data_IF_957480688269
#
_entry.id   IF_957480688269
#
_cell.length_a   1.000
_cell.length_b   1.000
_cell.length_c   1.000
_cell.angle_alpha   90.00
_cell.angle_beta   90.00
_cell.angle_gamma   90.00
#
_symmetry.space_group_name_H-M   'P 1'
#
loop_
_entity.id
_entity.type
_entity.pdbx_description
1 polymer ?
#
# COMPACT_ATOMS: atom_id res chain seq x y z
N UNK A 1 -17.05 7.90 -2.99
CA UNK A 1 -15.91 7.72 -4.26
C UNK A 1 -16.38 7.06 -5.70
N UNK A 2 -17.48 5.95 -5.28
CA UNK A 2 -18.01 5.43 -6.34
C UNK A 2 -19.26 6.56 -7.55
N UNK A 3 -19.71 7.16 -6.50
CA UNK A 3 -20.49 8.05 -7.30
C UNK A 3 -21.72 7.76 -8.15
N UNK A 4 -21.75 6.57 -8.33
CA UNK A 4 -23.16 5.88 -9.49
C UNK A 4 -22.03 4.47 -9.60
N UNK A 5 -20.99 4.42 -9.54
CA UNK A 5 -20.20 3.11 -10.17
C UNK A 5 -20.20 2.10 -9.78
N UNK A 6 -20.34 1.94 -8.03
CA UNK A 6 -21.14 1.05 -7.81
C UNK A 6 -21.54 1.02 -6.48
N UNK A 7 -21.73 -0.15 -5.69
CA UNK A 7 -22.77 0.63 -4.73
C UNK A 7 -21.94 1.18 -3.41
N UNK A 8 -22.86 2.71 -3.24
CA UNK A 8 -22.56 3.15 -1.81
C UNK A 8 -22.37 2.23 -0.89
N UNK A 9 -21.65 2.46 0.05
CA UNK A 9 -21.68 1.92 1.58
C UNK A 9 -22.93 1.38 2.09
N UNK A 10 -23.90 1.94 2.07
CA UNK A 10 -25.56 2.09 2.97
C UNK A 10 -26.13 0.69 1.49
N UNK A 11 -25.86 1.03 0.85
CA UNK A 11 -26.23 -0.02 -0.68
C UNK A 11 -25.59 -1.24 -0.02
N UNK A 12 -24.46 -1.56 -0.26
CA UNK A 12 -23.73 -2.45 0.48
C UNK A 12 -24.32 -3.62 1.42
N UNK A 13 -25.09 -2.89 2.64
CA UNK A 13 -25.25 -3.32 3.71
C UNK A 13 -27.07 -3.56 3.60
N UNK A 14 -27.43 -2.70 3.15
CA UNK A 14 -28.77 -2.96 2.32
C UNK A 14 -29.18 -4.35 1.51
N UNK A 15 -28.53 -4.57 0.21
CA UNK A 15 -28.08 -5.56 -0.67
C UNK A 15 -27.94 -6.91 0.24
N UNK A 16 -26.65 -7.03 1.30
CA UNK A 16 -26.55 -7.83 1.86
C UNK A 16 -27.68 -8.02 2.94
N UNK A 17 -28.31 -7.29 3.32
CA UNK A 17 -29.67 -7.72 3.98
C UNK A 17 -30.28 -8.65 3.61
N UNK A 18 -30.48 -8.15 2.10
CA UNK A 18 -31.52 -8.63 1.62
C UNK A 18 -31.37 -10.40 1.01
N UNK A 19 -29.84 -10.07 0.38
CA UNK A 19 -29.71 -11.91 0.35
C UNK A 19 -29.65 -12.55 1.75
N UNK A 20 -29.68 -12.35 2.84
CA UNK A 20 -29.51 -12.92 3.96
C UNK A 20 -31.22 -13.40 4.14
N UNK A 21 -31.84 -12.27 3.95
CA UNK A 21 -33.54 -12.53 3.96
C UNK A 21 -33.98 -13.44 2.84
N UNK A 22 -33.30 -13.25 1.64
CA UNK A 22 -33.88 -14.67 0.91
C UNK A 22 -33.07 -15.67 1.16
N UNK A 23 -32.08 -15.78 1.70
CA UNK A 23 -31.69 -16.98 2.11
C UNK A 23 -32.42 -18.21 3.12
N UNK A 24 -32.57 -17.13 4.14
CA UNK A 24 -33.19 -17.42 5.10
C UNK A 24 -34.86 -18.16 4.78
N UNK A 25 -35.90 -17.08 4.02
CA UNK A 25 -36.83 -17.96 3.26
C UNK A 25 -37.06 -19.02 2.67
N UNK A 26 -35.94 -19.54 1.96
CA UNK A 26 -35.51 -20.52 1.05
C UNK A 26 -35.20 -21.75 2.20
N UNK A 27 -34.17 -21.64 3.11
CA UNK A 27 -34.48 -22.75 4.09
C UNK A 27 -35.32 -22.93 5.15
N UNK A 28 -36.64 -22.45 5.00
CA UNK A 28 -37.66 -22.25 6.02
C UNK A 28 -38.81 -22.94 4.66
N UNK A 29 -38.84 -22.70 3.60
CA UNK A 29 -39.72 -23.17 2.39
C UNK A 29 -39.11 -24.46 2.03
N UNK A 30 -37.92 -25.08 2.45
CA UNK A 30 -37.56 -26.17 1.34
C UNK A 30 -36.32 -25.97 0.07
N UNK A 31 -36.41 -24.66 0.06
CA UNK A 31 -35.95 -25.05 -1.35
C UNK A 31 -36.66 -24.63 -2.19
N UNK A 32 -38.45 -24.80 -2.36
CA UNK A 32 -39.04 -25.10 -3.70
C UNK A 32 -38.91 -23.82 -4.22
N UNK A 33 -38.98 -22.44 -3.51
CA UNK A 33 -39.57 -21.43 -4.32
C UNK A 33 -38.23 -20.97 -5.44
N UNK A 34 -38.98 -20.83 -6.31
CA UNK A 34 -38.46 -20.81 -7.90
C UNK A 34 -37.90 -19.10 -7.58
N UNK A 35 -38.84 -18.39 -7.84
CA UNK A 35 -38.94 -17.49 -7.42
C UNK A 35 -37.79 -16.16 -6.68
N UNK A 36 -37.87 -16.76 -5.03
CA UNK A 36 -37.34 -16.16 -4.33
C UNK A 36 -35.42 -16.94 -4.93
N UNK A 37 -35.11 -17.42 -5.56
CA UNK A 37 -34.20 -18.66 -5.52
C UNK A 37 -33.42 -17.89 -6.87
N UNK A 38 -34.49 -17.44 -8.11
CA UNK A 38 -33.82 -16.55 -9.61
C UNK A 38 -33.80 -15.07 -8.44
N UNK A 39 -33.95 -14.36 -7.81
CA UNK A 39 -33.55 -13.45 -7.40
C UNK A 39 -32.54 -12.99 -6.63
N UNK A 40 -32.31 -14.27 -5.43
CA UNK A 40 -31.10 -14.63 -5.12
C UNK A 40 -29.72 -14.67 -6.11
N UNK A 41 -30.06 -15.70 -6.61
CA UNK A 41 -29.10 -15.79 -7.54
C UNK A 41 -28.72 -14.04 -8.36
N UNK A 42 -29.66 -13.86 -8.73
CA UNK A 42 -29.30 -12.54 -9.11
C UNK A 42 -28.30 -11.30 -8.28
N UNK A 43 -29.06 -11.13 -7.17
CA UNK A 43 -28.34 -10.20 -6.42
C UNK A 43 -26.80 -10.83 -6.04
N UNK A 44 -26.63 -12.12 -5.84
CA UNK A 44 -25.58 -12.69 -5.60
C UNK A 44 -24.84 -11.94 -6.84
N UNK A 45 -25.01 -12.78 -7.92
CA UNK A 45 -24.04 -12.22 -8.86
C UNK A 45 -23.52 -11.23 -9.22
N UNK A 46 -24.82 -10.19 -9.33
CA UNK A 46 -24.54 -8.74 -9.21
C UNK A 46 -23.84 -8.26 -7.72
N UNK A 47 -23.60 -8.48 -7.31
CA UNK A 47 -23.07 -7.89 -5.81
C UNK A 47 -21.62 -8.11 -5.76
N UNK A 48 -21.38 -9.59 -6.66
CA UNK A 48 -19.83 -9.74 -6.41
C UNK A 48 -19.15 -8.89 -7.03
N UNK A 49 -19.68 -7.76 -8.48
CA UNK A 49 -18.68 -7.17 -9.30
C UNK A 49 -19.01 -5.63 -7.82
N UNK A 50 -20.36 -5.13 -8.15
CA UNK A 50 -21.04 -4.21 -7.52
C UNK A 50 -20.98 -4.11 -6.01
N UNK A 51 -20.94 -4.60 -5.16
CA UNK A 51 -20.93 -4.41 -3.95
C UNK A 51 -19.04 -5.01 -3.13
N UNK A 52 -19.08 -6.71 -3.95
CA UNK A 52 -17.26 -7.38 -3.04
C UNK A 52 -16.56 -6.37 -3.51
N UNK A 53 -16.06 -6.87 -5.33
CA UNK A 53 -14.98 -6.66 -6.13
C UNK A 53 -14.62 -5.21 -5.98
N UNK A 54 -15.88 -4.22 -5.54
CA UNK A 54 -15.14 -3.11 -6.20
C UNK A 54 -15.29 -1.99 -4.79
N UNK A 55 -14.52 -2.98 -3.32
CA UNK A 55 -14.89 -2.09 -2.38
C UNK A 55 -13.19 -2.30 -2.09
N UNK A 56 -12.69 -1.30 -2.22
CA UNK A 56 -11.49 -1.18 -1.35
C UNK A 56 -11.14 -1.17 -0.11
N UNK A 57 -11.82 -1.81 0.59
CA UNK A 57 -11.60 -1.66 1.86
C UNK A 57 -10.71 -1.36 2.54
N UNK A 58 -10.77 0.73 1.93
CA UNK A 58 -10.28 1.53 2.52
C UNK A 58 -10.49 2.40 3.78
N UNK A 59 -11.56 1.70 4.34
CA UNK A 59 -11.92 2.49 5.31
C UNK A 59 -12.63 3.77 5.42
N UNK A 60 -12.46 4.67 4.26
CA UNK A 60 -12.55 6.17 4.50
C UNK A 60 -14.25 6.02 4.37
N UNK A 61 -15.20 4.87 4.05
CA UNK A 61 -16.75 4.83 4.38
C UNK A 61 -16.69 5.24 6.15
N UNK A 62 -15.94 5.56 7.10
CA UNK A 62 -16.00 5.55 8.44
C UNK A 62 -16.13 7.09 8.53
N UNK A 63 -14.79 7.55 8.00
CA UNK A 63 -14.61 9.02 8.01
C UNK A 63 -15.46 9.75 7.41
N UNK A 64 -16.45 9.45 6.45
CA UNK A 64 -17.35 10.20 6.28
C UNK A 64 -19.10 9.87 6.97
N UNK A 65 -18.73 8.83 7.28
CA UNK A 65 -19.89 8.32 8.54
C UNK A 65 -20.30 9.37 9.61
N UNK A 66 -20.85 9.43 10.25
CA UNK A 66 -21.47 10.66 11.46
C UNK A 66 -21.40 9.33 12.65
N UNK A 67 -21.40 7.96 11.95
CA UNK A 67 -21.48 6.81 13.55
C UNK A 67 -20.25 5.96 13.10
N UNK A 68 -19.50 6.96 12.54
CA UNK A 68 -18.02 6.03 11.91
C UNK A 68 -18.23 4.30 11.82
N UNK A 69 -19.37 4.11 10.84
CA UNK A 69 -19.22 2.75 10.49
C UNK A 69 -18.74 2.74 9.46
N UNK A 70 -17.98 1.37 9.84
CA UNK A 70 -16.45 0.97 8.44
C UNK A 70 -17.50 -0.10 7.67
N UNK A 71 -18.03 0.16 6.48
CA UNK A 71 -18.24 -1.06 5.60
C UNK A 71 -17.45 -2.12 4.94
N UNK A 72 -16.16 -1.30 5.13
CA UNK A 72 -15.38 -2.61 4.67
C UNK A 72 -14.99 -3.74 5.77
N UNK A 73 -15.27 -3.26 6.99
CA UNK A 73 -15.15 -4.83 7.95
C UNK A 73 -16.00 -5.92 6.93
N UNK A 74 -17.54 -5.34 6.96
CA UNK A 74 -18.83 -6.48 6.75
C UNK A 74 -18.24 -7.17 5.63
N UNK A 75 -16.84 -6.62 4.37
CA UNK A 75 -16.43 -6.72 2.96
C UNK A 75 -15.41 -8.01 3.24
N UNK A 76 -14.87 -7.50 4.37
CA UNK A 76 -13.96 -8.75 4.83
C UNK A 76 -14.38 -9.61 5.58
N UNK A 77 -15.56 -9.39 5.80
CA UNK A 77 -16.33 -10.99 6.77
C UNK A 77 -17.31 -11.71 5.32
N UNK A 78 -17.31 -10.89 4.25
CA UNK A 78 -17.78 -11.67 3.42
C UNK A 78 -17.17 -11.98 2.23
N UNK A 79 -15.68 -11.52 2.26
CA UNK A 79 -14.53 -12.38 1.16
C UNK A 79 -14.35 -14.06 2.42
N UNK A 80 -14.19 -13.71 3.69
CA UNK A 80 -14.12 -14.67 4.40
C UNK A 80 -15.39 -16.04 4.29
N UNK A 81 -16.06 -15.92 4.23
CA UNK A 81 -17.50 -16.70 4.38
C UNK A 81 -16.65 -17.24 2.44
N UNK A 82 -17.08 -16.05 1.58
CA UNK A 82 -16.88 -16.90 0.22
C UNK A 82 -15.59 -17.62 0.48
N UNK A 83 -14.46 -17.29 0.55
CA UNK A 83 -13.31 -17.95 0.66
C UNK A 83 -13.08 -19.46 1.80
N UNK A 84 -13.58 -19.74 2.53
CA UNK A 84 -14.40 -20.57 3.39
C UNK A 84 -15.28 -21.64 2.31
N UNK A 85 -15.78 -21.02 1.78
CA UNK A 85 -16.03 -21.74 0.43
C UNK A 85 -15.78 -22.33 -0.54
N UNK A 86 -14.47 -21.71 -0.90
CA UNK A 86 -13.83 -22.11 -2.27
C UNK A 86 -12.54 -22.88 -1.55
N UNK A 87 -12.37 -24.09 -1.53
CA UNK A 87 -11.43 -25.09 -0.75
C UNK A 87 -10.07 -24.80 -2.23
N UNK A 88 -10.14 -24.47 -3.44
CA UNK A 88 -9.28 -24.47 -4.42
C UNK A 88 -8.54 -23.03 -4.25
N UNK A 89 -9.15 -21.95 -3.67
CA UNK A 89 -8.70 -20.85 -3.68
C UNK A 89 -7.96 -20.45 -2.09
N UNK A 90 -7.90 -21.06 -1.33
CA UNK A 90 -7.67 -20.77 0.09
C UNK A 90 -6.54 -21.82 -0.31
N UNK A 91 -6.03 -23.15 -0.73
CA UNK A 91 -5.07 -23.83 -1.33
C UNK A 91 -3.56 -22.84 -2.38
N UNK A 92 -4.62 -22.39 -3.35
CA UNK A 92 -3.43 -21.23 -4.16
C UNK A 92 -3.19 -20.22 -3.16
N UNK A 93 -3.82 -19.36 -2.08
CA UNK A 93 -3.77 -18.72 -1.69
C UNK A 93 -2.07 -19.19 -0.01
N UNK A 94 -2.59 -20.39 0.27
CA UNK A 94 -1.50 -20.65 1.00
C UNK A 94 -0.24 -21.06 0.51
N UNK A 95 -0.37 -21.69 -1.01
CA UNK A 95 0.70 -22.16 -1.81
C UNK A 95 1.73 -20.61 -1.72
N UNK A 96 0.87 -19.37 -2.23
CA UNK A 96 1.36 -18.66 -2.41
C UNK A 96 1.96 -17.75 -1.34
N UNK A 97 1.64 -18.30 0.07
CA UNK A 97 2.11 -17.35 1.30
C UNK A 97 3.14 -18.22 1.92
N UNK A 98 3.25 -19.55 1.55
CA UNK A 98 4.93 -20.48 1.92
C UNK A 98 5.67 -20.08 0.59
N UNK A 99 5.57 -19.85 -1.02
CA UNK A 99 6.60 -19.77 -2.08
C UNK A 99 6.63 -18.39 -1.66
N UNK A 100 6.77 -17.17 -1.24
CA UNK A 100 6.42 -16.09 -1.29
C UNK A 100 7.36 -15.49 -1.89
N UNK A 101 9.24 -16.15 -1.38
CA UNK A 101 10.31 -15.74 -1.84
C UNK A 101 9.69 -15.90 -3.87
N UNK A 102 9.86 -17.03 -4.03
CA UNK A 102 9.65 -17.81 -5.17
C UNK A 102 9.16 -17.31 -6.13
N UNK A 103 7.61 -16.86 -5.51
CA UNK A 103 6.97 -15.72 -6.27
C UNK A 103 7.10 -14.68 -6.33
N UNK A 104 7.99 -13.60 -5.78
CA UNK A 104 8.21 -12.12 -5.54
C UNK A 104 9.57 -12.21 -6.76
N UNK A 105 10.41 -13.34 -6.98
CA UNK A 105 11.61 -13.98 -7.78
C UNK A 105 10.79 -13.96 -9.37
N UNK A 106 9.91 -14.95 -9.44
CA UNK A 106 9.01 -15.16 -10.72
C UNK A 106 8.40 -13.56 -11.24
N UNK A 107 7.86 -12.76 -10.07
CA UNK A 107 7.00 -11.26 -10.38
C UNK A 107 8.30 -10.59 -11.31
N UNK A 108 9.32 -10.36 -10.53
CA UNK A 108 10.50 -9.69 -10.96
C UNK A 108 11.02 -10.19 -12.26
N UNK A 109 10.72 -11.27 -12.83
CA UNK A 109 10.94 -12.09 -14.57
C UNK A 109 10.17 -11.37 -14.89
N UNK A 110 8.62 -11.76 -14.80
CA UNK A 110 7.42 -11.07 -15.26
C UNK A 110 7.67 -9.71 -15.36
N UNK A 111 7.47 -8.89 -15.09
CA UNK A 111 8.15 -7.44 -14.43
C UNK A 111 9.21 -7.19 -16.04
N UNK A 112 10.96 -7.62 -15.75
CA UNK A 112 11.78 -7.47 -17.02
C UNK A 112 11.24 -7.90 -18.26
N UNK A 113 10.45 -8.91 -18.31
CA UNK A 113 9.81 -9.22 -19.63
C UNK A 113 9.11 -8.25 -20.17
N UNK A 114 7.95 -7.52 -19.29
CA UNK A 114 6.96 -7.17 -19.81
C UNK A 114 8.23 -5.23 -20.00
N UNK A 115 8.41 -5.39 -19.33
CA UNK A 115 9.61 -4.05 -19.60
C UNK A 115 10.52 -4.35 -21.20
N UNK A 116 10.88 -5.58 -21.11
CA UNK A 116 11.58 -5.84 -22.58
C UNK A 116 10.65 -5.48 -23.62
N UNK A 117 9.47 -6.11 -24.00
CA UNK A 117 8.70 -6.11 -24.92
C UNK A 117 7.46 -4.85 -24.93
N UNK A 118 7.34 -3.80 -23.76
CA UNK A 118 7.16 -2.86 -23.74
C UNK A 118 8.53 -1.67 -24.59
N UNK A 119 9.66 -2.13 -24.91
CA UNK A 119 10.81 -1.37 -25.45
C UNK A 119 10.72 -1.88 -26.91
N UNK A 120 10.46 -2.76 -27.11
CA UNK A 120 10.60 -3.64 -28.56
C UNK A 120 9.01 -2.44 -29.48
N UNK A 121 7.91 -3.25 -28.71
CA UNK A 121 6.43 -3.33 -29.33
C UNK A 121 5.93 -1.66 -29.18
N UNK A 122 6.59 -1.10 -28.35
CA UNK A 122 5.68 0.39 -28.13
C UNK A 122 4.59 0.45 -27.05
N UNK A 123 3.96 1.49 -26.59
CA UNK A 123 2.90 1.48 -25.90
C UNK A 123 1.64 1.15 -26.39
N UNK A 124 1.17 1.67 -27.64
CA UNK A 124 -0.14 1.62 -28.12
C UNK A 124 -0.47 -0.09 -28.55
N UNK A 125 0.74 -1.07 -29.28
CA UNK A 125 0.62 -2.28 -29.91
C UNK A 125 0.74 -3.04 -27.97
N UNK A 126 1.30 -2.50 -27.01
CA UNK A 126 1.62 -3.20 -26.22
C UNK A 126 -0.23 -3.51 -25.09
N UNK A 127 -0.69 -2.21 -24.85
CA UNK A 127 -1.85 -1.69 -24.28
C UNK A 127 -2.98 -2.71 -25.53
N UNK A 128 -2.86 -2.69 -26.60
CA UNK A 128 -3.88 -2.97 -27.11
C UNK A 128 -3.98 -4.86 -26.90
N UNK A 129 -2.71 -5.66 -26.73
CA UNK A 129 -2.33 -7.09 -26.79
C UNK A 129 -3.01 -7.64 -24.91
N UNK A 130 -2.84 -6.42 -24.17
CA UNK A 130 -2.92 -6.48 -22.92
C UNK A 130 -4.20 -6.05 -22.76
N UNK A 131 -5.13 -5.41 -23.28
CA UNK A 131 -6.59 -5.18 -22.55
C UNK A 131 -7.11 -6.56 -23.76
N UNK A 132 -6.67 -7.08 -24.63
CA UNK A 132 -7.27 -8.53 -24.89
C UNK A 132 -7.05 -9.71 -23.94
N UNK A 133 -5.47 -9.49 -22.77
CA UNK A 133 -5.51 -10.62 -22.33
C UNK A 133 -5.88 -10.28 -20.99
N UNK A 134 -6.56 -9.15 -20.63
CA UNK A 134 -7.53 -8.82 -19.49
C UNK A 134 -8.89 -9.21 -19.48
N UNK A 135 -9.33 -9.70 -20.70
CA UNK A 135 -10.91 -9.93 -20.96
C UNK A 135 -10.48 -11.81 -20.98
N UNK A 136 -9.55 -12.00 -20.35
CA UNK A 136 -9.15 -13.15 -20.23
C UNK A 136 -8.55 -13.68 -18.83
N UNK A 137 -9.45 -12.39 -17.83
CA UNK A 137 -9.08 -12.49 -16.28
C UNK A 137 -7.38 -12.12 -15.73
N UNK A 138 -6.32 -11.98 -16.75
CA UNK A 138 -4.98 -11.36 -16.53
C UNK A 138 -5.01 -10.30 -16.24
N UNK A 139 -3.78 -9.74 -15.22
CA UNK A 139 -3.55 -8.45 -15.55
C UNK A 139 -3.72 -7.56 -16.29
N UNK A 140 -4.18 -6.01 -16.05
CA UNK A 140 -3.87 -5.23 -16.99
C UNK A 140 -2.66 -4.70 -16.89
N UNK A 141 -1.38 -4.47 -18.18
CA UNK A 141 -0.63 -3.77 -18.24
C UNK A 141 -0.73 -2.16 -18.33
N UNK A 142 -0.01 -1.63 -17.72
CA UNK A 142 -0.09 0.11 -17.90
C UNK A 142 1.30 0.52 -18.11
N UNK A 143 1.27 1.76 -18.91
CA UNK A 143 2.54 2.59 -19.11
C UNK A 143 3.30 3.02 -17.84
N UNK A 144 2.60 3.13 -16.65
CA UNK A 144 3.13 3.14 -15.56
C UNK A 144 3.40 2.18 -14.87
N UNK A 145 3.87 1.07 -15.27
CA UNK A 145 4.06 -0.37 -14.85
C UNK A 145 5.47 -0.45 -14.14
N UNK A 146 5.93 -0.34 -13.36
CA UNK A 146 7.35 -0.41 -13.06
C UNK A 146 8.56 -1.38 -13.12
N UNK A 147 9.42 -0.81 -13.51
CA UNK A 147 10.44 -2.27 -13.55
C UNK A 147 10.84 -2.83 -12.56
N UNK A 148 11.30 -3.91 -12.65
CA UNK A 148 11.91 -4.87 -11.80
C UNK A 148 12.39 -4.06 -10.89
N UNK A 149 12.57 -4.44 -9.54
CA UNK A 149 13.35 -4.04 -8.54
C UNK A 149 14.92 -4.33 -8.37
N UNK A 150 15.80 -3.50 -8.47
CA UNK A 150 17.00 -3.76 -8.71
C UNK A 150 17.40 -4.13 -6.79
N UNK A 151 17.41 -5.34 -6.33
CA UNK A 151 18.22 -6.06 -5.29
C UNK A 151 19.69 -5.14 -5.22
N UNK A 152 19.78 -4.76 -3.59
CA UNK A 152 20.56 -3.64 -3.50
C UNK A 152 21.99 -5.56 -3.15
N UNK A 153 23.39 -5.39 -3.77
CA UNK A 153 24.38 -6.09 -3.56
C UNK A 153 24.54 -6.23 -2.23
N UNK A 154 25.09 -7.00 -1.30
CA UNK A 154 25.64 -6.30 0.12
C UNK A 154 26.51 -5.93 -0.07
N UNK A 155 27.90 -5.84 -0.97
CA UNK A 155 28.86 -4.84 -1.46
C UNK A 155 28.23 -3.59 -1.67
N UNK A 156 27.21 -3.56 -2.27
CA UNK A 156 26.58 -2.40 -2.82
C UNK A 156 26.38 -1.23 -1.23
N UNK A 157 25.80 -1.91 -0.91
CA UNK A 157 25.33 -1.95 0.84
C UNK A 157 26.10 -0.92 1.95
N UNK A 158 27.75 -2.05 1.62
CA UNK A 158 28.62 -1.76 2.70
C UNK A 158 29.86 -0.58 2.19
N UNK A 159 29.36 -0.60 0.99
CA UNK A 159 30.01 0.36 -0.12
C UNK A 159 29.59 1.53 0.36
N UNK A 160 28.49 2.12 0.06
CA UNK A 160 27.04 3.24 0.35
C UNK A 160 27.67 3.71 1.80
N UNK A 161 27.86 3.04 2.57
CA UNK A 161 27.62 3.12 3.55
C UNK A 161 29.13 4.00 4.57
N UNK A 162 30.22 3.14 3.26
CA UNK A 162 31.88 3.89 3.42
C UNK A 162 31.88 5.13 2.83
N UNK A 163 31.47 5.06 1.93
CA UNK A 163 31.69 6.24 0.96
C UNK A 163 30.81 7.23 0.97
N UNK A 164 30.19 7.31 2.18
CA UNK A 164 29.09 8.34 2.15
C UNK A 164 29.06 8.93 4.05
N UNK A 165 29.63 8.13 4.64
CA UNK A 165 29.86 8.13 6.11
C UNK A 165 30.25 9.30 6.26
N UNK A 166 29.66 10.41 6.57
CA UNK A 166 30.42 12.11 6.77
C UNK A 166 31.11 11.32 8.23
N UNK A 167 32.79 11.60 8.58
CA UNK A 167 33.51 11.48 9.67
C UNK A 167 32.60 12.20 10.94
N UNK A 168 31.56 11.69 11.56
CA UNK A 168 31.01 12.45 12.54
C UNK A 168 32.71 12.39 13.36
N UNK A 169 32.77 13.68 13.84
CA UNK A 169 33.84 13.33 14.95
C UNK A 169 33.65 12.12 16.19
N UNK A 170 34.72 11.59 16.45
CA UNK A 170 34.83 10.73 17.07
C UNK A 170 34.33 11.33 18.82
N UNK A 171 33.13 11.62 18.56
CA UNK A 171 32.18 11.70 19.86
C UNK A 171 31.46 10.07 20.43
N UNK A 172 31.52 9.64 21.76
CA UNK A 172 31.57 8.16 21.98
C UNK A 172 30.15 7.89 21.90
N UNK A 173 29.52 7.96 20.99
CA UNK A 173 27.82 7.57 20.68
C UNK A 173 28.15 6.61 19.17
N UNK A 174 27.24 5.27 19.44
CA UNK A 174 27.16 3.98 18.73
C UNK A 174 26.20 4.90 18.21
N UNK A 175 26.20 4.48 16.64
CA UNK A 175 25.43 5.53 15.35
C UNK A 175 24.18 4.70 15.82
N UNK A 176 23.28 5.85 15.12
CA UNK A 176 21.80 5.25 14.99
C UNK A 176 20.95 4.42 14.38
N UNK A 177 20.23 3.64 14.75
CA UNK A 177 19.91 2.83 13.94
C UNK A 177 18.39 2.57 13.57
N UNK A 178 18.36 2.08 12.67
CA UNK A 178 16.82 1.98 12.02
C UNK A 178 16.48 0.18 11.15
N UNK A 179 15.14 -0.06 11.72
CA UNK A 179 15.07 -1.43 11.08
C UNK A 179 14.64 -0.84 9.82
N UNK A 180 14.65 -1.04 8.62
CA UNK A 180 13.82 -0.96 7.56
C UNK A 180 13.43 -2.68 6.90
N UNK A 181 11.59 -2.09 7.05
CA UNK A 181 10.87 -3.38 5.81
C UNK A 181 10.78 -2.77 5.40
N UNK A 182 11.16 -2.99 3.61
CA UNK A 182 10.92 -1.74 2.24
C UNK A 182 9.47 -2.54 1.82
N UNK A 183 8.71 -3.81 2.78
CA UNK A 183 7.72 -4.29 2.50
C UNK A 183 7.92 -5.48 0.45
N UNK A 184 7.03 -6.27 0.93
CA UNK A 184 6.95 -7.14 -0.58
C UNK A 184 6.63 -6.55 -1.95
N UNK A 185 5.88 -5.39 -2.04
CA UNK A 185 6.10 -4.93 -3.06
C UNK A 185 7.11 -3.75 -4.12
N UNK A 186 7.77 -3.38 -2.64
CA UNK A 186 8.87 -2.73 -2.70
C UNK A 186 10.12 -3.27 -2.97
N UNK A 187 10.24 -4.41 -2.33
CA UNK A 187 10.83 -5.49 -2.96
C UNK A 187 11.22 -6.34 -4.46
N UNK A 188 9.81 -5.71 -5.37
CA UNK A 188 9.68 -6.36 -6.45
C UNK A 188 9.50 -5.44 -7.49
N UNK A 189 9.13 -3.78 -6.97
CA UNK A 189 8.60 -3.31 -8.21
C UNK A 189 9.83 -2.13 -7.60
N UNK A 190 10.38 -2.04 -8.68
CA UNK A 190 11.41 -0.41 -8.78
C UNK A 190 10.99 0.56 -9.09
N UNK A 191 11.25 1.77 -9.72
CA UNK A 191 10.47 2.98 -10.56
C UNK A 191 9.91 2.62 -11.78
N UNK A 192 8.62 3.41 -11.88
CA UNK A 192 8.35 3.58 -12.99
C UNK A 192 9.41 4.14 -14.15
N UNK A 193 9.34 4.42 -15.61
CA UNK A 193 10.21 4.44 -16.43
C UNK A 193 10.31 5.76 -16.58
N UNK A 194 8.65 6.49 -16.44
CA UNK A 194 8.40 8.01 -16.56
C UNK A 194 9.33 8.84 -15.36
N UNK A 195 9.51 7.84 -14.18
CA UNK A 195 9.97 8.35 -12.96
C UNK A 195 11.28 9.35 -13.24
N UNK A 196 12.45 8.83 -14.39
CA UNK A 196 13.56 9.18 -14.34
C UNK A 196 14.56 9.19 -14.00
N UNK A 197 14.42 8.63 -12.61
CA UNK A 197 15.13 8.31 -10.94
C UNK A 197 16.09 7.15 -11.49
N UNK A 198 17.60 6.90 -11.13
CA UNK A 198 18.65 5.98 -11.11
C UNK A 198 18.25 4.71 -9.99
N UNK A 199 18.04 5.38 -9.60
CA UNK A 199 17.60 4.70 -7.98
C UNK A 199 15.97 4.62 -7.34
N UNK A 200 16.42 2.67 -7.24
CA UNK A 200 15.00 2.30 -6.14
C UNK A 200 14.82 2.70 -5.06
N UNK A 201 13.71 3.13 -4.55
CA UNK A 201 12.89 2.99 -3.21
C UNK A 201 13.83 2.48 -1.67
N UNK A 202 14.68 1.32 -2.41
CA UNK A 202 15.18 1.12 -1.20
C UNK A 202 16.45 1.53 -1.40
N UNK A 203 17.34 1.88 -2.13
CA UNK A 203 18.55 2.83 -2.54
C UNK A 203 18.10 3.97 -1.71
N UNK A 204 17.13 4.88 -1.88
CA UNK A 204 16.71 6.42 -1.35
C UNK A 204 16.59 5.92 0.32
N UNK A 205 16.12 5.37 0.63
CA UNK A 205 15.47 5.30 2.18
C UNK A 205 17.42 4.81 3.08
N UNK A 206 18.19 4.33 2.15
CA UNK A 206 19.62 3.88 3.02
C UNK A 206 20.11 5.13 2.80
N UNK A 207 20.10 6.18 1.55
CA UNK A 207 20.74 7.23 1.00
C UNK A 207 20.30 8.33 2.19
N UNK A 208 19.10 8.26 2.33
CA UNK A 208 18.17 9.26 3.17
C UNK A 208 18.83 8.98 4.48
N UNK A 209 18.97 8.29 5.34
CA UNK A 209 19.37 7.63 6.29
C UNK A 209 20.45 7.58 6.63
N UNK A 210 21.72 7.62 5.42
CA UNK A 210 22.89 7.80 5.98
C UNK A 210 23.45 9.13 6.00
N UNK A 211 22.42 9.90 5.45
CA UNK A 211 23.01 11.21 5.64
C UNK A 211 22.44 11.81 7.21
N UNK A 212 21.46 11.20 7.75
CA UNK A 212 21.35 11.81 8.80
C UNK A 212 21.76 10.99 9.94
N UNK A 213 22.95 10.26 9.80
CA UNK A 213 23.58 9.25 10.28
C UNK A 213 23.47 7.81 11.18
N UNK A 214 22.22 7.69 10.39
CA UNK A 214 21.46 5.99 11.06
C UNK A 214 22.15 5.09 9.80
N UNK A 215 22.42 4.24 10.92
CA UNK A 215 22.61 2.86 10.32
C UNK A 215 21.14 2.25 10.04
N UNK A 216 20.95 1.37 8.73
CA UNK A 216 19.97 0.73 8.29
C UNK A 216 20.13 -1.03 8.33
N UNK A 217 19.48 -1.22 9.40
CA UNK A 217 19.74 -2.71 9.70
C UNK A 217 17.95 -3.44 8.88
N UNK A 218 18.32 -4.31 8.07
CA UNK A 218 17.54 -5.55 7.62
C UNK A 218 16.79 -7.00 8.32
N UNK A 219 16.02 -7.01 8.59
CA UNK A 219 14.77 -8.01 8.85
C UNK A 219 15.39 -9.16 8.13
N UNK A 220 15.98 -10.23 9.02
CA UNK A 220 16.19 -11.74 8.20
C UNK A 220 15.14 -12.24 8.03
N UNK A 221 15.65 -13.23 6.38
CA UNK A 221 14.47 -13.69 5.54
C UNK A 221 13.30 -12.56 4.80
N UNK A 222 13.95 -11.28 4.61
CA UNK A 222 12.91 -10.49 4.16
C UNK A 222 12.17 -10.77 3.14
N UNK A 223 12.80 -11.63 2.20
CA UNK A 223 12.19 -12.07 0.99
C UNK A 223 10.80 -13.21 1.22
N UNK A 224 11.01 -13.63 2.62
CA UNK A 224 9.50 -14.23 2.61
C UNK A 224 8.77 -13.78 3.61
N UNK A 225 8.72 -12.54 3.53
CA UNK A 225 8.17 -11.71 5.37
C UNK A 225 7.27 -10.98 3.68
N UNK A 226 5.89 -11.09 4.71
CA UNK A 226 4.70 -10.15 3.78
C UNK A 226 3.99 -9.53 5.05
N UNK A 227 3.46 -7.90 5.36
CA UNK A 227 2.34 -7.80 6.51
C UNK A 227 1.40 -8.55 6.69
N UNK A 228 0.99 -9.36 5.29
CA UNK A 228 -0.34 -10.22 5.42
C UNK A 228 -1.36 -9.34 4.83
N UNK A 229 -1.51 -8.15 4.58
CA UNK A 229 -2.45 -7.18 3.98
C UNK A 229 -2.96 -8.16 2.77
N UNK A 230 -2.44 -8.07 1.67
CA UNK A 230 -2.96 -9.16 0.96
C UNK A 230 -3.81 -10.55 0.64
N UNK A 231 -3.55 -11.07 1.88
CA UNK A 231 -4.53 -12.20 2.08
C UNK A 231 -5.53 -11.42 3.18
N UNK A 232 -5.49 -10.74 3.90
CA UNK A 232 -6.98 -10.10 4.72
C UNK A 232 -7.62 -9.28 3.64
N UNK A 233 -7.01 -8.19 2.48
CA UNK A 233 -8.15 -8.25 1.21
C UNK A 233 -8.72 -9.35 0.40
N UNK A 234 -8.06 -10.82 1.01
CA UNK A 234 -9.34 -11.47 0.09
C UNK A 234 -9.67 -12.86 0.76
N UNK A 235 -9.65 -12.04 2.39
CA UNK A 235 -10.61 -12.70 2.98
C UNK A 235 -10.03 -14.11 3.88
N UNK A 236 -8.54 -14.44 3.85
CA UNK A 236 -7.51 -15.19 4.40
C UNK A 236 -7.17 -14.78 5.28
N UNK A 237 -7.93 -14.30 6.80
CA UNK A 237 -7.27 -13.84 7.72
C UNK A 237 -6.52 -14.95 8.94
N UNK A 238 -6.66 -15.87 8.52
CA UNK A 238 -5.58 -17.42 9.52
C UNK A 238 -4.01 -16.91 8.66
N UNK A 239 -4.14 -17.21 7.43
CA UNK A 239 -2.94 -16.61 6.41
C UNK A 239 -2.36 -15.28 6.93
N UNK A 240 -3.31 -14.24 6.71
CA UNK A 240 -2.53 -13.16 6.98
C UNK A 240 -2.33 -12.68 8.07
N UNK A 241 -2.70 -13.30 9.33
CA UNK A 241 -2.30 -13.52 10.83
C UNK A 241 -0.79 -14.29 11.19
N UNK A 242 -1.17 -15.28 10.68
CA UNK A 242 0.44 -16.13 9.84
C UNK A 242 1.37 -14.94 9.62
N UNK A 243 1.26 -14.78 8.43
CA UNK A 243 2.47 -13.99 8.07
C UNK A 243 2.79 -12.70 8.50
N UNK A 244 2.13 -11.82 9.27
CA UNK A 244 2.04 -10.84 10.34
C UNK A 244 2.90 -11.11 11.30
N UNK A 245 2.59 -12.71 11.61
CA UNK A 245 3.33 -12.62 12.91
C UNK A 245 4.77 -13.32 12.81
N UNK A 246 4.81 -13.90 11.75
CA UNK A 246 6.37 -14.22 10.73
C UNK A 246 6.64 -13.15 10.83
N UNK A 247 6.51 -11.92 10.63
CA UNK A 247 7.02 -10.76 10.23
C UNK A 247 7.36 -9.97 11.61
N UNK A 248 6.54 -10.16 12.60
CA UNK A 248 6.72 -9.31 13.78
C UNK A 248 7.89 -9.88 14.76
N UNK A 249 8.07 -11.31 14.45
CA UNK A 249 9.20 -12.19 15.14
C UNK A 249 10.37 -11.87 14.44
N UNK A 250 10.46 -11.50 12.96
CA UNK A 250 11.83 -11.37 12.24
C UNK A 250 12.18 -9.62 12.86
N UNK A 251 11.20 -8.68 12.74
CA UNK A 251 11.19 -7.14 13.37
C UNK A 251 11.97 -6.99 14.62
N UNK A 252 10.75 -7.82 15.51
CA UNK A 252 11.15 -7.75 17.11
C UNK A 252 13.09 -8.01 17.46
N UNK A 253 13.28 -9.43 16.48
CA UNK A 253 15.21 -9.80 16.65
C UNK A 253 15.50 -8.55 15.78
N UNK A 254 15.75 -7.71 14.97
CA UNK A 254 16.00 -7.08 14.34
C UNK A 254 16.06 -5.65 14.95
N UNK A 255 15.00 -5.32 15.60
CA UNK A 255 14.89 -3.86 16.71
C UNK A 255 15.52 -4.29 18.05
N UNK A 256 16.23 -5.29 18.04
CA UNK A 256 16.87 -5.58 19.54
C UNK A 256 15.57 -5.57 20.75
N UNK A 257 14.40 -6.06 20.52
CA UNK A 257 13.54 -5.78 21.28
C UNK A 257 12.96 -5.13 21.66
N UNK A 258 13.01 -4.02 20.48
CA UNK A 258 11.62 -2.48 20.08
C UNK A 258 12.97 -1.96 20.82
N UNK A 259 14.06 -1.94 20.74
CA UNK A 259 15.17 -0.05 21.38
C UNK A 259 14.95 0.25 20.00
N UNK A 260 15.49 -0.04 18.53
CA UNK A 260 15.08 0.33 17.57
C UNK A 260 14.05 0.68 16.69
N UNK A 261 13.33 1.85 16.18
CA UNK A 261 12.69 1.88 15.99
C UNK A 261 12.33 1.41 13.88
N UNK A 262 11.37 0.60 13.32
CA UNK A 262 10.90 0.42 12.59
C UNK A 262 10.08 1.07 11.62
N UNK A 263 10.96 1.14 10.47
CA UNK A 263 9.96 1.95 9.66
C UNK A 263 9.92 1.08 8.35
N UNK A 264 8.64 1.32 7.90
CA UNK A 264 8.03 0.81 6.26
C UNK A 264 7.10 1.83 5.53
N UNK A 265 8.05 1.78 4.31
CA UNK A 265 8.05 2.90 3.51
C UNK A 265 6.81 2.18 2.44
N UNK A 266 5.85 1.78 3.02
CA UNK A 266 3.93 1.38 2.23
C UNK A 266 3.24 1.39 3.25
N UNK A 267 3.07 2.83 3.05
CA UNK A 267 1.62 2.63 3.99
C UNK A 267 0.50 2.13 4.27
N UNK A 268 -0.06 1.13 3.05
CA UNK A 268 -1.29 0.10 3.42
C UNK A 268 -0.42 -1.00 4.41
N UNK A 269 1.00 -1.45 3.77
CA UNK A 269 1.48 -2.35 5.12
C UNK A 269 1.25 -1.97 6.04
N UNK A 270 2.06 -0.72 6.39
CA UNK A 270 2.25 0.05 7.98
C UNK A 270 1.12 0.01 8.53
N UNK A 271 -0.30 0.24 8.00
CA UNK A 271 -1.63 0.23 8.91
C UNK A 271 -1.86 -1.09 9.09
N UNK A 272 -1.72 -1.90 8.51
CA UNK A 272 -2.02 -3.59 8.81
C UNK A 272 -0.95 -3.93 9.99
N UNK A 273 0.24 -3.24 9.66
CA UNK A 273 1.28 -4.16 11.18
C UNK A 273 0.77 -2.80 12.06
N UNK A 274 0.38 -1.54 12.47
CA UNK A 274 0.11 -1.28 13.15
C UNK A 274 -1.12 -1.27 13.61
N UNK A 275 -1.90 -2.06 13.12
CA UNK A 275 -3.31 -2.69 13.67
C UNK A 275 -3.11 -4.06 14.23
N UNK A 276 -1.97 -4.91 13.54
CA UNK A 276 -1.86 -6.22 14.28
C UNK A 276 -0.94 -6.85 14.99
N UNK A 277 0.11 -5.54 15.24
CA UNK A 277 1.21 -5.16 15.70
C UNK A 277 1.72 -3.97 16.05
N UNK A 278 2.92 -3.96 17.77
CA UNK A 278 3.16 -2.76 17.76
C UNK A 278 2.78 -2.26 18.67
N UNK A 279 3.19 -0.87 18.90
CA UNK A 279 2.80 -0.28 20.41
C UNK A 279 2.05 1.18 19.50
N UNK A 280 1.03 1.47 20.47
CA UNK A 280 0.60 2.86 19.38
C UNK A 280 1.18 4.52 19.72
N UNK A 281 1.72 5.41 19.07
CA UNK A 281 1.46 6.90 20.08
C UNK A 281 -0.06 6.96 20.22
N UNK A 282 -0.22 7.79 20.72
CA UNK A 282 -1.90 8.45 20.57
C UNK A 282 -2.36 8.97 19.71
N UNK A 283 -1.63 9.55 18.28
CA UNK A 283 -2.42 10.18 17.53
C UNK A 283 -3.04 9.55 16.91
N UNK A 284 -3.16 7.84 16.52
CA UNK A 284 -4.14 7.59 16.27
C UNK A 284 -5.52 7.44 16.68
N UNK A 285 -6.00 8.71 16.30
CA UNK A 285 -7.48 8.97 17.09
C UNK A 285 -8.72 7.72 16.78
N UNK A 286 -8.32 7.31 15.11
CA UNK A 286 -9.34 6.79 14.28
C UNK A 286 -9.67 5.60 14.41
N UNK A 287 -9.20 4.37 15.07
CA UNK A 287 -9.28 3.21 15.38
C UNK A 287 -10.16 2.94 16.77
N UNK A 288 -10.82 2.54 17.09
CA UNK A 288 -11.61 2.27 18.65
C UNK A 288 -11.22 1.00 19.13
N UNK A 289 -10.77 1.24 20.58
CA UNK A 289 -10.10 0.32 21.27
C UNK A 289 -11.03 -0.72 20.70
N UNK A 290 -12.04 -1.32 21.13
CA UNK A 290 -13.04 -2.19 20.99
C UNK A 290 -12.81 -3.34 19.59
N UNK A 291 -12.91 -2.81 18.63
CA UNK A 291 -12.29 -3.13 17.42
C UNK A 291 -10.81 -3.78 17.02
N UNK A 292 -10.10 -3.57 18.11
CA UNK A 292 -8.81 -4.03 17.93
C UNK A 292 -8.67 -5.60 18.95
N UNK A 293 -9.92 -5.26 20.35
CA UNK A 293 -9.84 -6.48 20.77
C UNK A 293 -10.69 -7.53 20.20
N UNK A 294 -11.46 -7.41 19.64
CA UNK A 294 -11.95 -8.59 18.45
C UNK A 294 -10.76 -8.81 17.43
N UNK A 295 -10.01 -8.23 16.89
CA UNK A 295 -9.22 -8.41 16.13
C UNK A 295 -7.62 -8.99 16.39
N UNK A 296 -7.28 -8.92 17.38
CA UNK A 296 -6.72 -10.21 18.12
C UNK A 296 -6.68 -11.44 17.85
N UNK A 297 -5.66 -12.07 17.54
CA UNK A 297 -5.64 -13.40 17.73
C UNK A 297 -5.70 -13.38 19.03
N UNK A 298 -6.81 -14.74 19.70
CA UNK A 298 -6.78 -14.97 21.10
C UNK A 298 -5.04 -15.81 21.67
N UNK A 299 -4.35 -15.03 22.21
CA UNK A 299 -3.25 -15.58 23.30
C UNK A 299 -2.38 -14.98 22.40
N UNK A 300 -2.36 -14.14 21.49
CA UNK A 300 -0.89 -13.94 21.19
C UNK A 300 -0.19 -12.57 21.75
N UNK A 301 1.01 -12.41 22.29
CA UNK A 301 1.82 -12.08 22.90
C UNK A 301 2.46 -10.34 21.77
N UNK A 302 1.55 -9.68 21.73
CA UNK A 302 1.92 -8.70 20.82
C UNK A 302 3.64 -7.59 21.46
N UNK A 303 4.26 -7.81 20.56
CA UNK A 303 5.57 -7.12 21.06
C UNK A 303 5.26 -5.52 20.72
N UNK A 304 6.00 -4.54 21.53
CA UNK A 304 6.06 -3.38 21.89
C UNK A 304 7.28 -2.67 20.82
N UNK A 305 7.07 -2.55 19.32
CA UNK A 305 7.45 -2.02 18.56
C UNK A 305 7.45 -0.69 18.25
N UNK A 306 7.75 0.46 18.05
CA UNK A 306 7.65 1.74 17.75
C UNK A 306 8.21 1.95 16.21
N UNK A 307 6.45 1.55 15.11
CA UNK A 307 6.50 1.76 13.83
C UNK A 307 6.45 2.82 13.45
N UNK A 308 6.96 2.93 11.70
CA UNK A 308 7.01 4.55 11.60
C UNK A 308 6.80 4.51 9.95
N UNK A 309 6.11 5.24 9.06
CA UNK A 309 5.87 5.57 8.11
C UNK A 309 6.82 7.12 7.81
N UNK A 310 7.37 6.96 6.22
CA UNK A 310 8.80 7.75 6.07
C UNK A 310 8.16 9.28 6.32
N UNK A 311 7.03 9.83 5.96
CA UNK A 311 7.16 11.12 6.25
C UNK A 311 7.39 11.46 8.46
N UNK A 312 6.59 11.02 8.89
CA UNK A 312 6.12 10.68 10.40
C UNK A 312 7.60 10.11 11.19
N UNK A 313 8.74 9.34 10.22
CA UNK A 313 10.17 9.19 10.74
C UNK A 313 10.89 10.48 10.76
N UNK A 314 10.55 10.97 9.01
CA UNK A 314 11.31 11.94 9.17
C UNK A 314 11.40 13.41 9.74
N UNK A 315 10.18 13.80 9.84
CA UNK A 315 9.68 14.53 10.69
C UNK A 315 10.01 14.51 12.60
N UNK A 316 9.66 13.80 12.96
CA UNK A 316 10.16 13.33 13.94
C UNK A 316 11.83 12.97 14.68
N UNK A 317 12.49 12.30 13.30
CA UNK A 317 14.03 12.31 13.72
C UNK A 317 15.21 12.58 12.80
N UNK A 318 14.38 13.12 12.01
CA UNK A 318 15.44 14.17 10.78
C UNK A 318 15.63 15.36 10.64
N UNK A 319 14.49 15.90 10.99
CA UNK A 319 14.58 17.23 10.32
C UNK A 319 15.49 17.95 11.17
N UNK A 320 15.96 17.11 12.17
CA UNK A 320 17.08 18.17 12.74
C UNK A 320 18.56 18.10 12.27
N UNK A 321 18.47 16.72 12.06
CA UNK A 321 19.54 16.28 11.23
C UNK A 321 20.24 16.66 9.51
N UNK A 322 19.14 17.35 9.19
CA UNK A 322 19.10 17.28 7.23
C UNK A 322 19.05 18.53 7.46
N UNK A 323 19.83 19.69 6.45
CA UNK A 323 19.82 20.92 5.68
C UNK A 323 18.74 20.99 4.90
N UNK A 324 17.61 21.44 4.64
CA UNK A 324 16.44 21.31 3.97
C UNK A 324 16.86 22.12 2.70
N UNK A 325 16.93 22.03 1.41
CA UNK A 325 16.68 23.14 0.63
C UNK A 325 15.56 23.05 -0.80
N UNK A 326 14.74 23.46 -0.12
CA UNK A 326 13.50 23.70 -0.96
C UNK A 326 13.48 24.04 -2.66
N UNK A 327 13.10 23.39 -3.70
CA UNK A 327 12.87 23.39 -4.80
C UNK A 327 11.66 24.22 -5.70
N UNK A 328 12.43 24.93 -6.54
CA UNK A 328 10.50 25.46 -6.97
C UNK A 328 10.22 24.80 -8.05
N UNK A 329 9.78 23.47 -8.02
CA UNK A 329 8.79 22.99 -9.00
C UNK A 329 7.88 22.76 -8.30
N UNK A 330 7.05 22.75 -8.91
CA UNK A 330 5.22 22.67 -8.85
C UNK A 330 5.09 20.89 -8.53
N UNK A 331 4.84 20.26 -7.56
CA UNK A 331 4.02 19.28 -7.08
C UNK A 331 2.75 19.13 -6.50
N UNK A 332 2.59 17.95 -7.13
CA UNK A 332 0.73 17.03 -6.56
C UNK A 332 1.86 15.53 -5.09
N UNK A 333 0.54 16.66 -4.23
CA UNK A 333 1.01 15.39 -3.32
C UNK A 333 -0.39 14.73 -2.64
N UNK A 334 -0.13 13.55 -2.91
CA UNK A 334 -1.48 12.26 -2.77
C UNK A 334 -1.38 11.41 -1.44
N UNK A 335 -2.20 11.93 -0.43
CA UNK A 335 -2.37 11.26 1.15
C UNK A 335 -2.89 10.19 1.03
N UNK A 336 -1.89 9.09 0.96
CA UNK A 336 -3.26 7.81 0.83
C UNK A 336 -4.03 7.46 1.77
N UNK A 337 -5.21 6.93 1.93
CA UNK A 337 -5.97 6.36 2.35
C UNK A 337 -5.49 5.75 3.91
N UNK A 338 -4.52 5.01 3.81
CA UNK A 338 -3.88 4.73 4.98
C UNK A 338 -2.80 5.58 5.82
N UNK A 339 -2.46 6.71 4.88
CA UNK A 339 -1.78 7.55 5.91
C UNK A 339 -2.63 8.47 6.55
N UNK A 340 -4.05 8.72 5.62
CA UNK A 340 -5.28 9.44 6.80
C UNK A 340 -5.32 8.36 7.45
N UNK A 341 -6.06 7.17 7.71
CA UNK A 341 -6.43 7.06 8.74
C UNK A 341 -5.32 6.67 10.27
N UNK A 342 -3.95 6.70 9.61
CA UNK A 342 -2.49 6.61 10.84
C UNK A 342 -2.79 7.98 11.11
N UNK A 343 -3.42 9.17 10.48
CA UNK A 343 -3.48 10.53 11.06
C UNK A 343 -1.88 11.01 11.05
N UNK A 344 -0.86 10.60 9.30
CA UNK A 344 0.31 11.34 9.15
C UNK A 344 0.04 11.68 8.06
N UNK A 345 -1.17 12.27 7.73
CA UNK A 345 -1.43 12.94 6.60
C UNK A 345 -0.68 14.60 6.83
N UNK A 346 -0.82 14.78 7.87
CA UNK A 346 -0.35 16.42 8.48
C UNK A 346 1.78 16.20 8.32
N UNK A 347 2.21 15.17 9.04
CA UNK A 347 3.57 15.29 8.71
C UNK A 347 4.14 14.99 6.92
N UNK A 348 3.00 14.14 6.58
CA UNK A 348 3.95 14.55 4.70
C UNK A 348 3.60 15.80 4.12
N UNK A 349 2.30 16.53 4.42
CA UNK A 349 2.26 17.89 4.03
C UNK A 349 2.98 18.66 4.73
N UNK A 350 3.51 18.83 5.86
CA UNK A 350 4.24 19.62 6.68
C UNK A 350 5.79 19.31 6.02
N UNK A 351 5.98 17.81 5.24
CA UNK A 351 7.17 17.66 5.49
C UNK A 351 7.82 17.89 3.64
N UNK A 352 6.62 18.00 2.98
CA UNK A 352 6.31 18.26 1.36
C UNK A 352 7.19 19.38 1.39
N UNK A 353 6.00 20.70 2.11
CA UNK A 353 6.24 22.23 2.19
C UNK A 353 8.12 22.49 2.67
N UNK A 354 8.59 21.83 3.61
CA UNK A 354 9.79 21.95 3.65
C UNK A 354 10.68 21.56 2.73
N UNK A 355 10.47 20.76 1.17
CA UNK A 355 11.04 20.59 0.46
C UNK A 355 11.00 20.91 -0.85
N UNK A 356 9.31 21.89 -1.02
CA UNK A 356 9.38 22.69 -2.25
C UNK A 356 8.51 23.85 -1.58
N UNK A 357 8.26 24.77 -2.40
CA UNK A 357 7.16 26.18 -2.15
C UNK A 357 6.27 26.02 -3.23
N UNK A 358 6.02 25.17 -3.88
CA UNK A 358 4.53 25.21 -5.10
C UNK A 358 4.52 23.94 -4.66
N UNK A 359 3.35 23.42 -3.19
CA UNK A 359 2.75 22.15 -3.12
C UNK A 359 1.12 22.39 -3.16
N UNK A 360 0.97 21.35 -3.93
CA UNK A 360 -0.34 21.09 -4.72
C UNK A 360 -0.93 19.64 -4.10
N UNK A 361 -3.07 19.88 -3.45
CA UNK A 361 -3.21 19.36 -2.85
C UNK A 361 -4.31 18.76 -4.02
N UNK A 362 -4.58 17.86 -4.93
CA UNK A 362 -5.80 18.17 -5.70
C UNK A 362 -7.28 17.76 -5.07
N UNK A 363 -8.02 18.34 -5.21
CA UNK A 363 -9.07 18.98 -4.43
C UNK A 363 -10.08 17.18 -5.15
N UNK A 364 -10.92 16.41 -4.54
CA UNK A 364 -12.25 15.32 -4.54
C UNK A 364 -11.22 14.21 -5.17
N UNK A 365 -9.70 14.43 -4.87
CA UNK A 365 -8.87 12.66 -4.71
C UNK A 365 -8.93 12.49 -3.50
N UNK A 366 -9.55 11.44 -3.13
CA UNK A 366 -9.55 11.23 -1.72
C UNK A 366 -8.82 9.80 -1.57
N UNK A 367 -9.32 9.08 -2.16
CA UNK A 367 -8.53 7.45 -2.99
C UNK A 367 -8.60 7.25 -4.09
N UNK A 368 -7.03 6.44 -4.10
CA UNK A 368 -6.45 6.05 -5.99
C UNK A 368 -7.46 5.46 -6.56
N UNK A 369 -8.12 4.65 -6.10
CA UNK A 369 -9.61 3.49 -6.41
C UNK A 369 -8.70 1.90 -6.27
N UNK A 370 -7.27 2.24 -6.80
CA UNK A 370 -6.21 0.80 -7.36
C UNK A 370 -6.41 -0.19 -6.23
N UNK A 371 -6.44 0.37 -4.93
CA UNK A 371 -7.18 -1.20 -3.82
C UNK A 371 -6.06 -1.88 -3.82
N UNK A 372 -4.96 -1.93 -3.78
CA UNK A 372 -3.80 -3.22 -3.82
C UNK A 372 -3.62 -3.26 -5.32
N UNK A 373 -3.86 -4.50 -5.60
CA UNK A 373 -4.04 -5.47 -7.16
C UNK A 373 -5.26 -4.96 -7.93
N UNK A 374 -6.13 -4.33 -7.02
CA UNK A 374 -7.54 -4.41 -7.90
C UNK A 374 -7.05 -3.50 -8.93
N UNK A 375 -6.69 -2.23 -9.25
CA UNK A 375 -6.52 -1.82 -10.09
C UNK A 375 -6.16 -2.14 -11.31
N UNK A 376 -5.48 -3.45 -11.31
CA UNK A 376 -4.85 -4.33 -12.69
C UNK A 376 -5.98 -5.09 -12.83
N UNK A 377 -7.09 -5.10 -12.18
CA UNK A 377 -8.10 -5.89 -12.63
C UNK A 377 -9.33 -5.31 -13.20
N UNK A 378 -9.74 -4.16 -12.05
CA UNK A 378 -10.81 -3.26 -12.51
C UNK A 378 -10.28 -1.81 -12.47
N UNK A 379 -9.37 -1.50 -13.98
CA UNK A 379 -9.09 -0.47 -14.11
C UNK A 379 -9.99 1.30 -14.34
N UNK A 380 -11.25 0.58 -14.42
CA UNK A 380 -12.47 1.43 -14.37
C UNK A 380 -12.71 2.46 -13.24
N UNK A 381 -12.26 1.70 -11.66
CA UNK A 381 -12.35 1.91 -10.59
C UNK A 381 -11.11 3.22 -10.35
N UNK A 382 -10.28 2.97 -10.83
CA UNK A 382 -9.14 3.90 -10.35
C UNK A 382 -9.38 4.75 -11.73
N UNK A 383 -9.90 5.05 -12.64
CA UNK A 383 -9.94 5.52 -14.00
C UNK A 383 -11.26 6.87 -13.17
N UNK A 384 -12.17 6.36 -12.82
CA UNK A 384 -12.90 6.70 -12.34
C UNK A 384 -12.41 7.47 -11.12
N UNK A 385 -12.29 7.04 -9.80
CA UNK A 385 -11.87 7.74 -8.77
C UNK A 385 -10.83 9.08 -9.18
N UNK A 386 -9.96 8.61 -9.69
CA UNK A 386 -9.04 9.95 -10.31
C UNK A 386 -9.51 11.21 -11.33
N UNK A 387 -11.12 10.79 -12.12
CA UNK A 387 -11.35 12.00 -13.39
C UNK A 387 -10.98 13.37 -13.05
N UNK A 388 -11.18 13.64 -12.10
CA UNK A 388 -10.73 14.77 -11.60
C UNK A 388 -9.12 15.12 -11.39
N UNK A 389 -8.75 14.22 -11.48
CA UNK A 389 -6.77 14.58 -11.12
C UNK A 389 -6.16 15.26 -12.15
N UNK A 390 -6.19 14.74 -13.69
CA UNK A 390 -5.47 15.13 -14.88
C UNK A 390 -6.12 16.89 -15.06
N UNK A 391 -7.18 17.06 -15.08
CA UNK A 391 -7.44 18.94 -15.14
C UNK A 391 -6.56 19.47 -14.15
N UNK A 392 -6.61 18.99 -12.78
CA UNK A 392 -6.25 19.85 -11.97
C UNK A 392 -4.63 20.04 -12.09
N UNK A 393 -3.90 19.20 -12.54
CA UNK A 393 -2.57 18.80 -12.65
C UNK A 393 -2.13 19.74 -13.55
N UNK A 394 -2.64 19.47 -15.08
CA UNK A 394 -2.64 20.25 -16.24
C UNK A 394 -2.67 21.85 -15.42
N UNK A 395 -4.16 22.56 -14.93
CA UNK A 395 -4.41 23.91 -15.14
C UNK A 395 -3.38 24.52 -13.27
N UNK A 396 -2.62 23.60 -12.88
CA UNK A 396 -1.50 24.19 -11.96
C UNK A 396 0.32 24.11 -12.47
N UNK A 397 -0.34 22.86 -13.81
CA UNK A 397 1.72 23.23 -14.26
C UNK A 397 2.58 21.83 -13.38
N UNK A 398 1.58 21.03 -12.99
CA UNK A 398 2.09 20.21 -11.76
C UNK A 398 3.50 18.95 -13.09
N UNK A 399 4.31 19.15 -12.20
CA UNK A 399 5.66 18.48 -13.10
C UNK A 399 5.62 16.88 -12.61
N UNK A 400 5.64 16.78 -11.30
CA UNK A 400 5.53 15.55 -10.50
C UNK A 400 4.53 15.30 -9.46
N UNK A 401 4.31 13.86 -8.57
CA UNK A 401 3.60 13.66 -7.75
C UNK A 401 4.10 12.78 -6.87
N UNK A 402 4.13 13.08 -5.77
CA UNK A 402 4.39 12.09 -4.70
C UNK A 402 3.18 11.75 -3.70
N UNK A 403 3.56 10.28 -3.69
CA UNK A 403 2.72 9.44 -2.66
C UNK A 403 3.61 8.39 -1.82
N UNK A 404 2.87 7.41 -1.10
CA UNK A 404 3.20 6.52 -0.09
C UNK A 404 2.88 5.02 0.01
N UNK A 405 2.34 4.85 -1.63
CA UNK A 405 1.67 3.76 -2.01
C UNK A 405 2.39 3.37 -3.20
N UNK A 406 3.24 2.31 -3.78
CA UNK A 406 3.40 1.96 -4.95
C UNK A 406 1.98 1.70 -5.78
N UNK A 407 1.35 0.79 -5.81
CA UNK A 407 -0.14 0.38 -6.12
C UNK A 407 -0.91 1.66 -6.57
N UNK A 408 -0.94 3.26 -5.09
CA UNK A 408 -1.28 4.71 -5.87
C UNK A 408 -0.90 5.29 -6.65
N UNK A 409 1.18 5.00 -6.73
CA UNK A 409 1.84 5.73 -7.60
C UNK A 409 1.70 5.36 -8.98
N UNK A 410 1.36 4.03 -9.49
CA UNK A 410 0.67 3.53 -10.47
C UNK A 410 -0.19 4.13 -10.94
N UNK A 411 -1.41 4.03 -10.14
CA UNK A 411 -2.59 4.47 -10.54
C UNK A 411 -2.36 5.77 -10.74
N UNK A 412 -2.05 6.48 -10.12
CA UNK A 412 -1.96 8.28 -10.02
C UNK A 412 -1.31 8.58 -11.35
N UNK A 413 0.29 7.92 -12.11
CA UNK A 413 0.51 7.92 -13.45
C UNK A 413 -0.11 8.33 -13.88
N UNK A 414 -0.77 6.87 -14.02
CA UNK A 414 -1.65 6.62 -14.98
C UNK A 414 -2.75 7.29 -15.57
N UNK A 415 -3.34 8.00 -14.52
CA UNK A 415 -4.64 9.01 -14.33
C UNK A 415 -4.24 10.52 -14.92
N UNK A 416 -2.75 10.48 -14.49
CA UNK A 416 -2.94 12.57 -14.37
C UNK A 416 -1.83 12.43 -15.59
N UNK A 417 -0.86 11.55 -16.05
CA UNK A 417 -0.33 12.03 -17.28
C UNK A 417 1.24 12.30 -16.58
N UNK A 418 2.06 12.13 -15.40
CA UNK A 418 2.97 12.91 -14.96
C UNK A 418 3.36 11.68 -14.12
N UNK A 419 4.67 11.72 -13.75
CA UNK A 419 5.26 11.03 -12.64
C UNK A 419 4.95 10.64 -11.14
N UNK A 420 4.32 9.61 -11.03
CA UNK A 420 4.26 9.50 -9.11
C UNK A 420 5.39 8.61 -8.78
N UNK A 421 5.78 9.34 -7.27
CA UNK A 421 6.55 8.57 -6.50
C UNK A 421 6.69 8.71 -5.07
N UNK A 422 7.55 7.85 -4.83
CA UNK A 422 7.45 8.16 -3.24
C UNK A 422 7.67 9.55 -2.41
N UNK A 423 7.13 9.52 -1.60
CA UNK A 423 7.86 11.04 -0.88
C UNK A 423 9.51 11.56 -0.51
N UNK A 424 10.17 10.25 -0.32
CA UNK A 424 11.40 9.85 -0.18
C UNK A 424 12.22 10.96 -1.26
N UNK A 425 12.44 10.33 -2.27
CA UNK A 425 12.15 10.50 -3.17
C UNK A 425 13.17 12.49 -3.49
N UNK A 426 11.78 12.88 -3.22
CA UNK A 426 11.93 14.19 -2.60
C UNK A 426 12.89 14.53 -1.73
N UNK A 427 12.92 14.07 -0.82
CA UNK A 427 13.30 14.47 0.57
C UNK A 427 14.69 14.39 -0.05
N UNK A 428 14.85 13.23 -0.67
CA UNK A 428 16.43 12.81 -0.76
C UNK A 428 16.77 13.71 -1.41
N UNK A 429 16.45 14.73 -2.55
CA UNK A 429 16.73 15.53 -3.68
C UNK A 429 17.21 16.81 -3.00
N UNK A 430 16.51 17.27 -2.09
CA UNK A 430 16.07 17.86 -1.67
C UNK A 430 17.36 18.85 0.24
N UNK A 431 17.38 17.54 0.02
CA UNK A 431 18.22 17.49 1.69
C UNK A 431 19.79 17.27 1.31
N UNK A 432 20.55 17.82 2.53
CA UNK A 432 22.02 17.37 2.70
C UNK A 432 22.21 17.04 3.67
N UNK A 433 23.48 16.42 4.64
CA UNK A 433 23.61 15.93 6.08
C UNK A 433 23.79 17.77 6.63
N UNK A 434 23.57 17.75 7.79
CA UNK A 434 23.48 18.76 8.74
C UNK A 434 24.68 18.52 9.47
N UNK A 435 25.87 19.76 8.88
CA UNK A 435 26.80 19.60 9.40
C UNK A 435 27.18 20.19 10.66
#
# INVERSE_FOLDING_TARGET
MSCGLTLSSRMRIAVQREIRHLTAQLRVNGGTASAIQDRLTTLKRQYKYYGDQTCATDGLCSTSCPMKINTGELTHLIRQMDMNESPTGYKIGEFAAEHMAGIKSGLRVVLDVAHTAHLTLGPSLMSSVCRGMNKMGLPLWTTAMPKKHRQPKKSDLTQFIIEKSIPHKEEEHSPLKVVYFPSCINQTMGQSKSGGKIHDLVDEVIQLMAKAGYEVIFPEGMERMCCGQIWESKGMLDIADRKSAELEASLWKASEEGKYPVLCAQSPCLHRMRKVMGEREQSDACIDSAEREEARPKGKVMHKMKLYEPAEFIMKYLVDRLDFHPIDRHIALHLTCSTRQMGVDKDMIALAKLCSNNVFLPEGVGCCGFAGDRGFTFPELNKYGLRKLRPQIEANHIEVGYSNSRTCEIGLETNSGIPYMSIVYLVNECTTAKK
#
